data_IF_682455189119
#
_entry.id   IF_682455189119
#
_cell.length_a   1.000
_cell.length_b   1.000
_cell.length_c   1.000
_cell.angle_alpha   90.00
_cell.angle_beta   90.00
_cell.angle_gamma   90.00
#
_symmetry.space_group_name_H-M   'P 1'
#
loop_
_entity.id
_entity.type
_entity.pdbx_description
1 polymer ?
#
# COMPACT_ATOMS: atom_id res chain seq x y z
N UNK A 1 -9.14 -4.93 -29.96
CA UNK A 1 -9.24 -5.44 -28.58
C UNK A 1 -10.64 -6.03 -28.14
N UNK A 2 -10.62 -7.04 -27.25
CA UNK A 2 -11.37 -7.65 -26.77
C UNK A 2 -12.17 -6.93 -25.71
N UNK A 3 -13.59 -6.32 -26.05
CA UNK A 3 -14.45 -5.86 -25.59
C UNK A 3 -15.04 -6.18 -23.86
N UNK A 4 -14.56 -7.75 -23.46
CA UNK A 4 -13.81 -8.16 -22.38
C UNK A 4 -13.08 -7.34 -21.62
N UNK A 5 -12.26 -7.20 -22.36
CA UNK A 5 -11.05 -6.46 -21.30
C UNK A 5 -10.83 -5.03 -21.59
N UNK A 6 -11.72 -4.37 -22.06
CA UNK A 6 -12.41 -2.84 -21.92
C UNK A 6 -12.87 -3.00 -20.31
N UNK A 7 -14.18 -3.88 -20.93
CA UNK A 7 -15.04 -3.89 -19.27
C UNK A 7 -14.30 -4.02 -17.69
N UNK A 8 -13.46 -5.49 -17.84
CA UNK A 8 -12.45 -5.21 -16.74
C UNK A 8 -11.61 -3.95 -16.59
N UNK A 9 -10.93 -3.43 -17.27
CA UNK A 9 -10.09 -2.52 -17.06
C UNK A 9 -10.85 -0.87 -16.74
N UNK A 10 -11.91 -1.07 -16.85
CA UNK A 10 -12.54 0.21 -16.65
C UNK A 10 -13.09 -0.05 -15.48
N UNK A 11 -13.76 -1.47 -15.42
CA UNK A 11 -14.44 -1.61 -14.01
C UNK A 11 -13.08 -1.98 -12.91
N UNK A 12 -12.15 -2.56 -13.36
CA UNK A 12 -10.94 -2.52 -11.93
C UNK A 12 -10.02 -1.10 -11.41
N UNK A 13 -10.34 0.04 -12.75
CA UNK A 13 -9.63 1.40 -12.69
C UNK A 13 -9.70 2.09 -11.44
N UNK A 14 -11.00 2.08 -10.86
CA UNK A 14 -11.09 3.18 -9.49
C UNK A 14 -10.57 2.30 -8.28
N UNK A 15 -10.60 1.34 -8.28
CA UNK A 15 -9.86 -0.09 -7.41
C UNK A 15 -8.65 0.17 -7.13
N UNK A 16 -7.89 1.01 -8.72
CA UNK A 16 -6.20 0.49 -8.70
C UNK A 16 -5.64 2.12 -8.39
N UNK A 17 -6.48 2.88 -8.83
CA UNK A 17 -6.39 4.59 -8.38
C UNK A 17 -5.99 4.72 -7.09
N UNK A 18 -7.06 4.06 -6.41
CA UNK A 18 -7.18 4.20 -4.84
C UNK A 18 -5.87 3.43 -4.05
N UNK A 19 -5.53 2.21 -4.85
CA UNK A 19 -4.02 1.70 -3.88
C UNK A 19 -3.32 2.52 -4.58
N UNK A 20 -3.03 2.83 -5.44
CA UNK A 20 -1.37 3.80 -6.00
C UNK A 20 -1.53 5.27 -5.12
N UNK A 21 -2.89 5.45 -5.20
CA UNK A 21 -2.95 6.76 -4.10
C UNK A 21 -2.02 6.69 -2.15
N UNK A 22 -2.92 5.80 -2.24
CA UNK A 22 -2.26 4.80 -0.69
C UNK A 22 -1.07 4.69 -1.27
N UNK A 23 -0.34 4.26 -1.65
CA UNK A 23 1.49 3.57 -1.71
C UNK A 23 1.71 4.74 -2.07
N UNK A 24 1.45 6.47 -2.63
CA UNK A 24 2.22 7.15 -2.84
C UNK A 24 2.19 7.77 -1.24
N UNK A 25 1.27 8.00 -0.52
CA UNK A 25 1.08 8.21 0.80
C UNK A 25 2.43 8.10 1.53
N UNK A 26 2.34 6.02 1.56
CA UNK A 26 3.38 5.11 2.79
C UNK A 26 4.41 5.83 1.92
N UNK A 27 5.02 6.03 0.82
CA UNK A 27 6.40 6.81 -0.14
C UNK A 27 6.47 7.94 0.74
N UNK A 28 5.80 8.77 0.73
CA UNK A 28 5.87 10.11 1.69
C UNK A 28 5.85 9.85 3.22
N UNK A 29 5.52 9.23 3.86
CA UNK A 29 5.40 9.05 5.35
C UNK A 29 7.27 8.33 5.45
N UNK A 30 7.34 7.25 4.97
CA UNK A 30 8.64 6.47 4.49
C UNK A 30 9.77 7.57 4.49
N UNK A 31 9.85 8.51 3.76
CA UNK A 31 10.20 10.05 3.16
C UNK A 31 10.77 10.28 4.58
N UNK A 32 9.60 10.87 5.05
CA UNK A 32 9.62 11.40 6.35
C UNK A 32 10.52 10.65 7.83
N UNK A 33 9.84 9.36 7.73
CA UNK A 33 10.69 8.69 8.79
C UNK A 33 11.84 8.48 8.73
N UNK A 34 12.95 8.28 7.11
CA UNK A 34 14.17 8.55 7.14
C UNK A 34 14.83 9.79 7.33
N UNK A 35 14.14 10.74 7.57
CA UNK A 35 14.42 12.14 7.52
C UNK A 35 14.63 12.21 9.18
N UNK A 36 13.63 11.74 10.25
CA UNK A 36 13.80 11.79 11.45
C UNK A 36 14.90 11.00 11.75
N UNK A 37 15.30 9.40 11.21
CA UNK A 37 16.22 9.07 11.49
C UNK A 37 17.39 9.91 11.25
N UNK A 38 17.58 10.42 10.16
CA UNK A 38 18.87 11.16 9.52
C UNK A 38 19.01 12.08 10.23
N UNK A 39 18.34 12.67 11.00
CA UNK A 39 18.28 14.41 12.03
C UNK A 39 18.96 13.98 13.41
N UNK A 40 19.29 12.13 13.30
CA UNK A 40 19.18 12.12 15.14
C UNK A 40 21.02 11.55 14.40
N UNK A 41 21.74 11.15 13.30
CA UNK A 41 22.65 10.32 13.21
C UNK A 41 22.23 9.16 12.62
N UNK A 42 20.94 8.79 12.94
CA UNK A 42 20.77 7.18 12.58
C UNK A 42 20.08 7.09 11.22
N UNK A 43 20.31 5.98 10.63
CA UNK A 43 19.96 5.35 9.01
C UNK A 43 18.95 4.42 9.30
N UNK A 44 17.56 4.81 8.82
CA UNK A 44 16.60 3.66 8.62
C UNK A 44 16.27 3.72 7.17
N UNK A 45 16.92 2.09 6.73
CA UNK A 45 16.96 1.83 5.40
C UNK A 45 15.03 0.92 5.50
N UNK A 46 14.53 1.21 5.06
CA UNK A 46 13.09 0.72 4.98
C UNK A 46 13.24 -0.26 3.52
N UNK A 47 13.40 0.11 2.19
CA UNK A 47 14.11 0.10 1.05
C UNK A 47 14.63 -1.15 1.06
N UNK A 48 16.17 -1.32 1.30
CA UNK A 48 16.96 -1.98 1.21
C UNK A 48 16.70 -3.10 2.66
N UNK A 49 16.19 -3.32 3.58
CA UNK A 49 15.95 -4.53 4.51
C UNK A 49 14.76 -5.00 4.29
N UNK A 50 14.65 -6.59 3.64
CA UNK A 50 13.29 -7.08 3.94
C UNK A 50 12.69 -7.70 5.11
N UNK A 51 13.82 -7.90 5.87
CA UNK A 51 13.50 -8.09 7.03
C UNK A 51 13.16 -6.75 8.10
N UNK A 52 13.08 -5.59 7.92
CA UNK A 52 12.49 -4.69 8.69
C UNK A 52 11.01 -4.48 8.18
N UNK A 53 10.67 -4.94 6.12
CA UNK A 53 9.65 -4.78 5.84
C UNK A 53 8.51 -5.76 6.47
N UNK A 54 9.43 -7.04 6.75
CA UNK A 54 8.70 -8.23 7.07
C UNK A 54 8.37 -7.91 8.45
N UNK A 55 9.42 -7.60 9.34
CA UNK A 55 8.90 -6.92 11.08
C UNK A 55 7.99 -5.87 11.10
N UNK A 56 7.58 -4.68 10.17
CA UNK A 56 6.76 -3.81 9.50
C UNK A 56 5.28 -4.30 9.44
N UNK A 57 5.29 -5.12 8.60
CA UNK A 57 4.01 -5.60 7.72
C UNK A 57 3.33 -6.62 8.66
N UNK A 58 4.47 -7.76 9.63
CA UNK A 58 3.79 -9.09 10.05
C UNK A 58 3.70 -8.90 11.30
N UNK A 59 4.79 -8.17 12.50
CA UNK A 59 5.56 -7.92 13.42
C UNK A 59 5.46 -7.20 13.90
N UNK A 60 4.54 -6.51 14.16
CA UNK A 60 4.78 -4.33 14.38
C UNK A 60 5.46 -4.80 16.11
N UNK A 61 4.96 -5.72 17.02
CA UNK A 61 5.49 -5.82 17.96
C UNK A 61 7.36 -5.78 18.03
N UNK A 62 7.65 -6.57 17.03
CA UNK A 62 9.21 -6.41 16.93
C UNK A 62 9.74 -5.54 15.97
N UNK A 63 9.14 -4.30 15.77
CA UNK A 63 9.76 -3.79 14.64
C UNK A 63 10.42 -2.47 14.78
N UNK A 64 10.26 -2.37 16.24
CA UNK A 64 10.72 -1.31 17.52
C UNK A 64 11.71 -2.05 18.14
N UNK A 65 13.32 -2.06 18.36
CA UNK A 65 14.10 -3.43 18.73
C UNK A 65 14.55 -2.56 20.17
N UNK A 66 15.10 -3.31 21.25
CA UNK A 66 15.63 -2.57 22.49
C UNK A 66 17.00 -1.37 22.23
N UNK A 67 17.84 -2.15 21.29
CA UNK A 67 18.85 -1.52 20.39
C UNK A 67 18.63 -0.23 19.74
N UNK A 68 17.24 -0.04 19.11
CA UNK A 68 16.96 1.42 18.64
C UNK A 68 17.35 2.42 18.98
N UNK A 69 18.36 3.55 18.92
CA UNK A 69 18.48 5.00 19.39
C UNK A 69 17.10 6.21 18.86
N UNK A 70 17.01 7.17 19.84
CA UNK A 70 16.16 7.60 20.04
C UNK A 70 15.49 7.82 18.85
N UNK A 71 16.28 8.02 17.52
CA UNK A 71 16.29 8.74 15.88
C UNK A 71 15.10 7.21 15.53
N UNK A 72 15.84 6.25 15.33
CA UNK A 72 15.17 4.87 15.01
C UNK A 72 14.00 4.81 15.52
N UNK A 73 13.63 4.64 17.02
CA UNK A 73 12.21 4.98 17.38
C UNK A 73 11.51 5.43 17.29
N UNK A 74 11.72 6.82 17.02
CA UNK A 74 10.55 8.20 16.92
C UNK A 74 10.63 7.83 15.10
N UNK A 75 11.10 7.09 14.45
CA UNK A 75 11.13 7.10 13.19
C UNK A 75 9.91 6.23 12.80
N UNK A 76 10.32 4.63 13.61
CA UNK A 76 9.52 3.30 13.36
C UNK A 76 8.22 3.82 14.21
N UNK A 77 7.84 4.50 14.70
CA UNK A 77 6.78 4.65 15.34
C UNK A 77 5.70 5.76 14.85
N UNK A 78 6.22 6.64 14.08
CA UNK A 78 5.69 7.43 12.88
C UNK A 78 4.77 6.37 11.75
N UNK A 79 6.21 5.54 11.30
CA UNK A 79 5.74 4.16 10.26
C UNK A 79 4.39 3.73 10.96
N UNK A 80 5.02 2.98 12.20
CA UNK A 80 3.43 2.16 12.68
C UNK A 80 2.18 2.99 13.22
N UNK A 81 1.96 4.13 13.16
CA UNK A 81 1.05 4.91 13.21
C UNK A 81 0.00 5.50 12.12
N UNK A 82 0.61 4.85 10.83
CA UNK A 82 -0.02 4.95 9.47
C UNK A 82 -0.31 3.30 9.27
N UNK A 83 0.09 2.54 9.60
CA UNK A 83 -0.02 1.37 9.36
C UNK A 83 -0.98 0.64 9.34
N UNK A 84 -1.84 0.69 10.25
CA UNK A 84 -3.30 0.81 10.20
C UNK A 84 -3.78 0.88 9.04
N UNK A 85 -4.21 1.89 8.87
CA UNK A 85 -4.98 2.90 8.24
C UNK A 85 -4.11 2.38 6.42
N UNK A 86 -2.98 2.17 6.42
CA UNK A 86 -2.65 1.61 4.98
C UNK A 86 -3.04 0.32 4.90
N UNK A 87 -2.91 -0.23 5.55
CA UNK A 87 -3.30 -1.83 5.34
C UNK A 87 -5.05 -1.78 4.80
N UNK A 88 -6.23 -1.18 5.64
CA UNK A 88 -7.22 -1.17 5.41
C UNK A 88 -7.42 -0.45 4.36
N UNK A 89 -6.85 0.92 3.57
CA UNK A 89 -7.04 1.68 2.18
C UNK A 89 -6.43 0.34 1.50
N UNK A 90 -5.53 -0.32 1.24
CA UNK A 90 -4.74 -1.28 0.37
C UNK A 90 -6.01 -2.45 0.36
N UNK A 91 -6.91 -2.78 1.15
CA UNK A 91 -7.64 -3.95 1.41
C UNK A 91 -9.00 -3.98 0.81
N UNK A 92 -9.27 -2.29 0.90
CA UNK A 92 -10.68 -1.67 0.11
C UNK A 92 -10.08 -1.36 -1.29
N UNK A 93 -9.05 -1.00 -1.43
CA UNK A 93 -8.87 -0.93 -2.91
C UNK A 93 -8.81 -1.84 -3.38
N UNK A 94 -7.93 -3.35 -3.23
CA UNK A 94 -7.75 -4.04 -3.62
C UNK A 94 -9.63 -4.90 -4.02
N UNK A 95 -10.51 -4.86 -2.60
CA UNK A 95 -11.52 -5.37 -2.70
C UNK A 95 -12.46 -4.51 -4.04
N UNK A 96 -12.17 -3.44 -4.32
CA UNK A 96 -13.15 -2.32 -5.30
C UNK A 96 -12.40 -2.88 -6.45
N UNK A 97 -11.07 -3.31 -6.71
CA UNK A 97 -10.59 -3.56 -7.76
C UNK A 97 -11.14 -5.03 -8.26
N UNK A 98 -10.99 -6.04 -7.26
CA UNK A 98 -11.98 -7.54 -7.93
C UNK A 98 -13.07 -7.41 -8.29
N UNK A 99 -14.29 -6.45 -6.84
CA UNK A 99 -15.58 -6.14 -7.47
C UNK A 99 -16.12 -5.54 -8.57
N UNK A 100 -15.02 -4.55 -9.40
CA UNK A 100 -15.18 -3.98 -10.01
C UNK A 100 -14.96 -4.84 -11.72
N UNK A 101 -13.85 -5.50 -11.42
CA UNK A 101 -12.94 -6.18 -12.35
C UNK A 101 -14.11 -7.40 -13.45
N UNK A 102 -14.78 -7.58 -11.93
CA UNK A 102 -16.07 -9.11 -11.73
C UNK A 102 -17.18 -8.18 -12.72
N UNK A 103 -17.86 -7.15 -12.48
CA UNK A 103 -18.71 -6.23 -12.84
C UNK A 103 -18.45 -5.83 -14.50
N UNK A 104 -17.27 -5.19 -14.65
CA UNK A 104 -16.82 -5.05 -15.73
C UNK A 104 -16.79 -6.59 -16.65
N UNK A 105 -16.19 -7.74 -16.55
CA UNK A 105 -16.51 -8.64 -17.09
C UNK A 105 -18.06 -9.06 -17.53
N UNK A 106 -19.19 -8.91 -16.76
CA UNK A 106 -20.43 -9.59 -16.74
C UNK A 106 -21.13 -8.52 -17.49
N UNK A 107 -20.90 -6.91 -17.56
CA UNK A 107 -21.37 -5.79 -18.61
C UNK A 107 -20.57 -5.87 -20.02
N UNK A 108 -19.32 -6.39 -19.84
CA UNK A 108 -18.56 -6.90 -21.56
C UNK A 108 -19.42 -7.86 -22.28
N UNK A 109 -19.64 -8.46 -21.72
CA UNK A 109 -20.31 -10.42 -22.18
C UNK A 109 -22.03 -9.83 -22.46
N UNK A 110 -22.64 -9.28 -21.38
CA UNK A 110 -23.78 -8.76 -21.94
C UNK A 110 -24.30 -7.98 -23.00
N UNK A 111 -23.26 -6.91 -23.02
CA UNK A 111 -23.18 -5.77 -24.09
C UNK A 111 -22.84 -6.57 -25.29
N UNK A 112 -21.56 -7.81 -25.35
CA UNK A 112 -20.97 -8.05 -26.60
C UNK A 112 -22.11 -9.16 -27.35
N UNK A 113 -23.33 -9.86 -26.03
CA UNK A 113 -23.95 -10.81 -26.63
C UNK A 113 -25.45 -10.10 -27.52
N UNK A 114 -25.80 -8.40 -27.46
CA UNK A 114 -26.87 -8.14 -27.42
C UNK A 114 -26.53 -7.15 -29.37
N UNK A 115 -25.09 -7.21 -29.41
CA UNK A 115 -24.78 -6.85 -30.87
C UNK A 115 -24.24 -7.84 -31.41
#
# INVERSE_FOLDING_TARGET
MDSGAYGFFLGAAPGLSYIVGNMIQLQRVTAKAQEIARQNGELLDVHFSPSLRVDYLFRPGSFIRPDDGAGLRNAKELLLSVRRKMLIRHALGALMTVIGALIGVVIAIAIGSVV
#
